data_IF_638907794848
#
_entry.id   IF_638907794848
#
_cell.length_a   1.000
_cell.length_b   1.000
_cell.length_c   1.000
_cell.angle_alpha   90.00
_cell.angle_beta   90.00
_cell.angle_gamma   90.00
#
_symmetry.space_group_name_H-M   'P 1'
#
loop_
_entity.id
_entity.type
_entity.pdbx_description
1 polymer ?
#
# COMPACT_ATOMS: atom_id res chain seq x y z
N UNK A 1 -1.62 16.20 -17.03
CA UNK A 1 -1.44 15.21 -16.77
C UNK A 1 -3.48 14.75 -16.04
N UNK A 2 -4.31 14.20 -16.78
CA UNK A 2 -5.39 13.24 -16.13
C UNK A 2 -5.11 11.98 -15.60
N UNK A 3 -4.48 12.10 -14.69
CA UNK A 3 -4.70 10.51 -13.46
C UNK A 3 -5.25 11.00 -12.64
N UNK A 4 -5.79 10.29 -12.40
CA UNK A 4 -6.54 9.77 -10.77
C UNK A 4 -5.72 10.37 -9.85
N UNK A 5 -6.33 10.59 -8.57
CA UNK A 5 -5.69 10.94 -7.26
C UNK A 5 -4.88 9.28 -7.10
N UNK A 6 -5.31 8.56 -7.38
CA UNK A 6 -5.09 7.22 -7.19
C UNK A 6 -4.04 6.60 -8.24
N UNK A 7 -3.60 6.74 -9.46
CA UNK A 7 -2.74 6.61 -9.97
C UNK A 7 -1.31 7.67 -10.02
N UNK A 8 -1.69 9.03 -9.33
CA UNK A 8 -0.75 9.75 -8.49
C UNK A 8 0.05 8.84 -7.68
N UNK A 9 -1.20 8.01 -6.44
CA UNK A 9 -0.22 7.43 -5.43
C UNK A 9 0.18 6.18 -5.79
N UNK A 10 0.15 6.04 -7.23
CA UNK A 10 1.37 4.83 -7.73
C UNK A 10 2.23 5.36 -8.21
N UNK A 11 2.42 6.62 -9.19
CA UNK A 11 3.72 7.04 -9.03
C UNK A 11 4.59 7.77 -8.37
N UNK A 12 4.01 7.96 -7.25
CA UNK A 12 4.51 8.51 -5.81
C UNK A 12 5.12 7.36 -4.88
N UNK A 13 5.26 6.64 -5.10
CA UNK A 13 6.56 5.14 -4.53
C UNK A 13 7.99 6.03 -4.60
N UNK A 14 8.18 6.04 -3.22
CA UNK A 14 9.98 6.18 -2.96
C UNK A 14 10.52 5.32 -3.24
N UNK A 15 11.39 5.38 -4.57
CA UNK A 15 12.13 4.35 -4.76
C UNK A 15 13.05 3.51 -3.76
N UNK A 16 13.20 4.18 -2.87
CA UNK A 16 14.40 3.71 -1.37
C UNK A 16 13.34 2.64 -0.82
N UNK A 17 12.25 2.48 -0.86
CA UNK A 17 11.21 1.63 -0.09
C UNK A 17 10.85 0.28 -1.35
N UNK A 18 11.59 0.34 -2.44
CA UNK A 18 11.53 -0.84 -3.26
C UNK A 18 12.88 -1.96 -2.34
N UNK A 19 11.85 -3.47 -2.74
CA UNK A 19 12.39 -4.55 -2.41
C UNK A 19 11.96 -4.32 -0.83
N UNK A 20 11.29 -3.56 -0.03
CA UNK A 20 11.08 -4.02 1.08
C UNK A 20 9.95 -4.73 1.22
N UNK A 21 9.59 -5.70 2.11
CA UNK A 21 8.18 -6.59 1.81
C UNK A 21 7.34 -6.32 3.08
N UNK A 22 7.66 -4.99 3.76
CA UNK A 22 7.07 -4.49 5.30
C UNK A 22 5.62 -3.33 4.23
N UNK A 23 6.86 -2.26 3.39
CA UNK A 23 6.70 -1.68 2.52
C UNK A 23 5.53 -1.94 1.28
N UNK A 24 5.49 -3.22 1.04
CA UNK A 24 4.99 -3.45 -0.55
C UNK A 24 3.81 -3.97 0.44
N UNK A 25 3.96 -4.50 1.08
CA UNK A 25 2.39 -4.88 2.47
C UNK A 25 1.48 -3.89 2.66
N UNK A 26 2.30 -2.63 3.24
CA UNK A 26 1.02 -1.49 3.14
C UNK A 26 1.06 -0.58 2.36
N UNK A 27 1.48 -0.79 1.58
CA UNK A 27 1.39 0.11 0.46
C UNK A 27 -0.10 -0.42 -0.41
N UNK A 28 0.26 -1.50 -0.74
CA UNK A 28 -0.94 -2.77 -0.95
C UNK A 28 -2.59 -2.87 -0.22
N UNK A 29 -2.36 -2.60 1.05
CA UNK A 29 -3.56 -2.14 1.97
C UNK A 29 -3.89 -0.99 1.74
N UNK A 30 -3.08 0.24 1.64
CA UNK A 30 -3.25 1.37 1.83
C UNK A 30 -4.00 1.53 -0.25
N UNK A 31 -3.86 1.10 -0.76
CA UNK A 31 -4.34 1.50 -2.26
C UNK A 31 -5.82 0.32 -2.23
N UNK A 32 -5.77 -0.43 -1.51
CA UNK A 32 -7.44 -1.31 -1.64
C UNK A 32 -8.84 -0.51 -1.13
N UNK A 33 -9.40 -0.48 -2.10
CA UNK A 33 -10.50 0.72 -2.61
C UNK A 33 -11.86 0.08 -1.38
N UNK A 34 -11.73 -1.24 -1.26
CA UNK A 34 -12.74 -2.13 -0.05
C UNK A 34 -12.42 -1.65 1.00
N UNK A 35 -12.93 -1.26 1.99
CA UNK A 35 -12.60 -1.35 3.57
C UNK A 35 -12.55 -2.34 4.17
N UNK A 36 -13.51 -3.18 3.77
CA UNK A 36 -12.91 -4.40 4.83
C UNK A 36 -12.00 -5.15 4.59
N UNK A 37 -11.30 -4.90 2.88
CA UNK A 37 -10.13 -6.05 2.67
C UNK A 37 -8.82 -5.18 2.84
N UNK A 38 -9.17 -3.53 3.14
CA UNK A 38 -8.07 -2.75 2.91
C UNK A 38 -7.77 -3.44 5.19
N UNK A 39 -8.84 -3.10 5.79
CA UNK A 39 -8.79 -3.12 7.47
C UNK A 39 -7.91 -4.70 7.36
N UNK A 40 -8.67 -5.58 6.38
CA UNK A 40 -7.82 -6.88 7.06
C UNK A 40 -6.34 -7.36 6.38
N UNK A 41 -5.96 -6.78 5.41
CA UNK A 41 -4.51 -6.41 4.26
C UNK A 41 -3.80 -5.73 5.90
N UNK A 42 -4.10 -4.53 6.41
CA UNK A 42 -3.29 -3.79 7.12
C UNK A 42 -3.17 -4.50 8.21
N UNK A 43 -4.13 -5.57 9.24
CA UNK A 43 -3.50 -6.04 9.87
C UNK A 43 -2.63 -7.32 9.87
N UNK A 44 -2.76 -7.96 8.68
CA UNK A 44 -2.05 -9.00 8.26
C UNK A 44 -0.51 -8.56 8.16
N UNK A 45 -0.10 -7.19 7.71
CA UNK A 45 1.01 -6.71 7.77
C UNK A 45 1.88 -6.02 8.74
N UNK A 46 0.74 -5.78 9.91
CA UNK A 46 0.98 -5.26 11.33
C UNK A 46 1.68 -6.48 11.86
N UNK A 47 0.89 -7.76 11.85
CA UNK A 47 1.15 -9.06 12.56
C UNK A 47 2.69 -9.47 12.01
N UNK A 48 2.86 -9.30 10.50
CA UNK A 48 4.31 -10.01 10.34
C UNK A 48 5.27 -9.19 10.26
N UNK A 49 5.21 -7.94 10.91
CA UNK A 49 6.17 -7.31 11.37
C UNK A 49 6.22 -6.53 13.11
N UNK A 50 5.45 -7.77 14.06
CA UNK A 50 5.65 -8.08 15.32
C UNK A 50 7.01 -8.68 15.75
#
# INVERSE_FOLDING_TARGET
MNLSAQEHQTFFSCELDEGKPEYDMMQRAWRERTPSVRIQLAREALEKNS
#
